data_IF_606605498518
#
_entry.id   IF_606605498518
#
_cell.length_a   1.000
_cell.length_b   1.000
_cell.length_c   1.000
_cell.angle_alpha   90.00
_cell.angle_beta   90.00
_cell.angle_gamma   90.00
#
_symmetry.space_group_name_H-M   'P 1'
#
loop_
_entity.id
_entity.type
_entity.pdbx_description
1 polymer ?
#
# COMPACT_ATOMS: atom_id res chain seq x y z
N UNK A 1 31.33 -11.00 3.99
CA UNK A 1 32.49 -10.99 4.65
C UNK A 1 32.39 -11.02 6.28
N UNK A 2 31.67 -10.71 6.69
CA UNK A 2 31.87 -11.09 8.45
C UNK A 2 30.66 -12.44 8.67
N UNK A 3 30.15 -12.41 7.69
CA UNK A 3 29.49 -14.41 8.25
C UNK A 3 30.33 -15.14 8.16
N UNK A 4 31.29 -15.01 6.49
CA UNK A 4 31.95 -16.39 6.84
C UNK A 4 33.15 -15.89 8.12
N UNK A 5 33.50 -15.04 8.09
CA UNK A 5 34.74 -14.64 9.54
C UNK A 5 34.08 -15.24 10.86
N UNK A 6 32.89 -15.20 11.31
CA UNK A 6 32.30 -15.70 12.08
C UNK A 6 32.05 -17.18 12.26
N UNK A 7 31.63 -17.99 11.81
CA UNK A 7 31.26 -19.32 11.05
C UNK A 7 32.91 -19.69 11.04
N UNK A 8 33.83 -20.03 10.51
CA UNK A 8 35.06 -20.00 9.94
C UNK A 8 36.12 -20.19 11.42
N UNK A 9 35.28 -19.23 12.76
CA UNK A 9 36.32 -19.05 14.19
C UNK A 9 35.44 -19.51 14.83
N UNK A 10 34.75 -20.26 14.61
CA UNK A 10 33.83 -21.37 15.69
C UNK A 10 33.34 -20.51 17.05
N UNK A 11 32.85 -19.15 17.14
CA UNK A 11 32.42 -18.35 18.05
C UNK A 11 30.60 -18.48 17.65
N UNK A 12 30.15 -19.98 17.63
CA UNK A 12 28.59 -19.99 17.88
C UNK A 12 27.71 -19.00 18.67
N UNK A 13 28.38 -18.17 19.91
CA UNK A 13 27.45 -17.49 20.45
C UNK A 13 27.49 -15.78 19.46
N UNK A 14 28.57 -15.73 18.85
CA UNK A 14 28.57 -14.19 18.29
C UNK A 14 28.09 -14.51 17.29
N UNK A 15 27.92 -15.28 16.48
CA UNK A 15 26.67 -15.69 15.22
C UNK A 15 25.67 -15.56 15.60
N UNK A 16 24.58 -15.90 16.96
CA UNK A 16 23.10 -16.16 16.62
C UNK A 16 23.05 -14.76 17.22
N UNK A 17 23.73 -13.75 17.77
CA UNK A 17 23.85 -12.65 18.01
C UNK A 17 23.80 -11.45 16.84
N UNK A 18 24.70 -11.78 15.75
CA UNK A 18 24.77 -11.30 14.41
C UNK A 18 23.64 -11.55 13.82
N UNK A 19 23.51 -13.07 13.51
CA UNK A 19 22.08 -13.15 12.70
C UNK A 19 20.74 -12.79 13.57
N UNK A 20 20.88 -12.69 14.62
CA UNK A 20 19.35 -11.75 15.07
C UNK A 20 19.37 -10.36 15.15
N UNK A 21 20.54 -9.54 14.79
CA UNK A 21 20.74 -7.89 14.90
C UNK A 21 20.16 -7.84 13.33
N UNK A 22 21.19 -8.64 12.40
CA UNK A 22 20.45 -8.81 10.94
C UNK A 22 19.32 -8.71 10.73
N UNK A 23 18.66 -9.97 11.42
CA UNK A 23 17.57 -10.12 11.09
C UNK A 23 16.42 -8.92 11.79
N UNK A 24 16.89 -8.00 12.94
CA UNK A 24 16.12 -6.61 12.96
C UNK A 24 16.27 -5.87 12.25
N UNK A 25 17.74 -5.63 12.09
CA UNK A 25 17.73 -4.09 10.88
C UNK A 25 16.83 -4.66 10.04
N UNK A 26 16.99 -6.32 8.90
CA UNK A 26 16.35 -5.79 7.30
C UNK A 26 14.63 -5.78 7.92
N UNK A 27 14.02 -6.52 8.77
CA UNK A 27 12.85 -6.45 9.26
C UNK A 27 12.32 -4.70 9.59
N UNK A 28 12.98 -4.12 10.35
CA UNK A 28 13.27 -2.69 10.57
C UNK A 28 13.24 -2.17 9.18
N UNK A 29 13.81 -2.39 8.56
CA UNK A 29 14.45 -1.48 6.94
C UNK A 29 13.19 -1.78 6.22
N UNK A 30 12.46 -3.41 5.92
CA UNK A 30 11.50 -3.58 5.50
C UNK A 30 10.20 -2.73 5.74
N UNK A 31 9.92 -2.23 7.27
CA UNK A 31 9.26 -1.96 7.53
C UNK A 31 8.86 -0.41 7.44
N UNK A 32 10.19 0.30 7.27
CA UNK A 32 10.55 1.50 6.66
C UNK A 32 9.96 1.70 5.41
N UNK A 33 10.27 1.05 4.65
CA UNK A 33 10.38 1.19 3.24
C UNK A 33 8.97 0.99 2.37
N UNK A 34 8.13 0.90 3.45
CA UNK A 34 6.02 1.30 3.02
C UNK A 34 6.44 0.35 1.30
N UNK A 35 6.42 -0.66 1.58
CA UNK A 35 6.57 -1.84 0.04
C UNK A 35 5.13 -1.21 -0.88
N UNK A 36 4.28 -1.04 -0.16
CA UNK A 36 2.93 -0.92 -1.12
C UNK A 36 2.59 0.88 -1.32
N UNK A 37 3.45 1.48 -1.04
CA UNK A 37 3.44 2.98 -1.40
C UNK A 37 4.34 3.12 -2.40
N UNK A 38 5.23 1.99 -2.32
CA UNK A 38 6.84 2.14 -3.21
C UNK A 38 6.19 1.80 -4.60
N UNK A 39 5.21 0.15 -4.65
CA UNK A 39 4.75 -0.64 -5.50
C UNK A 39 3.89 1.08 -6.08
N UNK A 40 2.84 1.09 -5.31
CA UNK A 40 2.10 2.51 -6.15
C UNK A 40 2.57 3.13 -6.69
N UNK A 41 3.40 3.89 -6.58
CA UNK A 41 4.44 4.90 -7.01
C UNK A 41 4.75 4.85 -8.00
N UNK A 42 5.06 3.25 -8.73
CA UNK A 42 6.34 2.68 -9.83
C UNK A 42 5.18 2.41 -10.49
N UNK A 43 3.96 1.81 -10.43
CA UNK A 43 3.12 1.34 -11.26
C UNK A 43 2.29 2.56 -11.67
N UNK A 44 1.60 3.65 -11.16
CA UNK A 44 1.86 5.53 -11.69
C UNK A 44 2.23 5.69 -12.79
N UNK A 45 3.74 5.68 -12.16
CA UNK A 45 4.78 6.46 -13.31
C UNK A 45 4.95 5.19 -14.15
N UNK A 46 4.59 4.21 -14.30
CA UNK A 46 4.76 3.38 -15.86
C UNK A 46 3.43 3.34 -16.31
N UNK A 47 2.64 3.78 -15.74
CA UNK A 47 1.18 4.54 -16.73
C UNK A 47 1.20 5.01 -17.41
N UNK A 48 1.87 6.70 -16.47
CA UNK A 48 2.32 7.80 -17.19
C UNK A 48 3.34 7.75 -18.66
N UNK A 49 3.84 6.69 -18.36
CA UNK A 49 4.57 6.16 -19.52
C UNK A 49 3.62 5.21 -21.03
N UNK A 50 2.44 5.07 -20.69
CA UNK A 50 1.60 4.47 -21.44
C UNK A 50 1.31 3.09 -21.63
N UNK A 51 1.90 2.38 -19.70
CA UNK A 51 1.82 0.69 -19.74
C UNK A 51 0.16 1.16 -19.68
N UNK A 52 -0.49 -0.20 -19.14
CA UNK A 52 -1.89 -0.61 -19.10
C UNK A 52 -1.56 -0.82 -17.39
N UNK A 53 -2.56 0.22 -16.90
CA UNK A 53 -2.46 0.28 -15.82
C UNK A 53 -3.98 -0.40 -15.17
N UNK A 54 -3.90 -1.46 -14.29
CA UNK A 54 -4.77 -2.49 -13.62
C UNK A 54 -5.10 -1.57 -12.44
N UNK A 55 -5.73 -0.01 -12.42
CA UNK A 55 -6.41 0.37 -11.18
C UNK A 55 -7.28 -0.65 -10.57
N UNK A 56 -8.02 -1.60 -10.82
CA UNK A 56 -8.73 -2.90 -10.12
C UNK A 56 -7.99 -3.54 -9.31
N UNK A 57 -6.39 -3.79 -9.61
CA UNK A 57 -5.97 -4.64 -8.86
C UNK A 57 -5.36 -3.92 -7.56
N UNK A 58 -4.51 -2.82 -8.44
CA UNK A 58 -3.62 -1.96 -7.11
C UNK A 58 -4.63 -1.80 -6.42
N UNK A 59 -6.17 -1.21 -6.59
CA UNK A 59 -6.44 -0.32 -5.31
C UNK A 59 -7.26 -1.24 -4.58
N UNK A 60 -7.43 -2.80 -4.65
CA UNK A 60 -8.23 -3.62 -4.08
C UNK A 60 -7.18 -4.43 -3.24
N UNK A 61 -5.92 -4.56 -3.59
CA UNK A 61 -4.80 -5.45 -3.49
C UNK A 61 -4.05 -4.44 -2.66
N UNK A 62 -3.53 -3.38 -2.58
CA UNK A 62 -2.70 -2.97 -1.86
C UNK A 62 -3.10 -2.45 -0.56
N UNK A 63 -2.66 -2.22 0.33
CA UNK A 63 -2.89 -1.49 2.16
C UNK A 63 -3.41 -0.09 2.05
N UNK A 64 -3.39 -0.05 3.42
CA UNK A 64 -3.92 1.27 3.25
C UNK A 64 -2.77 2.19 3.42
N UNK A 65 -1.40 2.21 3.28
CA UNK A 65 -0.48 2.66 2.85
C UNK A 65 -0.31 3.02 1.75
N UNK A 66 -1.34 2.75 0.91
CA UNK A 66 -0.84 3.02 -0.81
C UNK A 66 -2.06 4.10 -0.71
N UNK A 67 -3.05 4.85 0.20
CA UNK A 67 -3.99 5.47 -0.11
C UNK A 67 -3.37 6.81 -0.20
N UNK A 68 -2.41 7.13 0.37
CA UNK A 68 -1.96 8.73 -0.29
C UNK A 68 -1.77 8.53 -1.81
N UNK A 69 -0.89 7.75 -2.04
CA UNK A 69 -0.49 7.62 -3.58
C UNK A 69 -1.47 7.57 -4.70
N UNK A 70 -2.56 7.05 -3.97
CA UNK A 70 -3.58 6.86 -4.75
C UNK A 70 -4.60 8.30 -4.86
N UNK A 71 -4.66 8.96 -3.86
CA UNK A 71 -5.33 10.14 -3.76
C UNK A 71 -4.75 11.31 -4.62
N UNK A 72 -3.28 10.96 -4.83
CA UNK A 72 -2.76 11.73 -5.16
C UNK A 72 -2.07 11.98 -6.52
N UNK A 73 -2.85 10.52 -7.61
CA UNK A 73 -2.53 9.81 -9.12
C UNK A 73 -3.94 10.04 -9.41
N UNK A 74 -4.92 10.61 -8.37
CA UNK A 74 -6.08 10.51 -9.35
C UNK A 74 -6.43 11.31 -10.43
N UNK A 75 -5.82 12.85 -10.50
CA UNK A 75 -5.86 13.71 -11.44
C UNK A 75 -5.27 13.58 -13.05
N UNK A 76 -4.15 12.67 -12.45
CA UNK A 76 -3.48 12.09 -13.79
C UNK A 76 -3.81 10.54 -14.20
N UNK A 77 -4.66 9.76 -13.80
CA UNK A 77 -5.95 8.68 -14.00
C UNK A 77 -6.40 9.02 -15.43
N UNK A 78 -6.94 8.24 -16.41
CA UNK A 78 -7.83 8.43 -17.56
C UNK A 78 -9.17 8.07 -16.37
N UNK A 79 -10.31 8.56 -17.00
CA UNK A 79 -11.64 8.61 -16.44
C UNK A 79 -11.95 7.22 -15.86
N UNK A 80 -11.74 6.29 -16.43
CA UNK A 80 -11.96 4.58 -16.23
C UNK A 80 -11.37 4.43 -15.04
N UNK A 81 -10.34 4.40 -14.89
CA UNK A 81 -9.42 4.29 -13.78
C UNK A 81 -9.30 5.20 -12.66
N UNK A 82 -9.40 6.28 -12.57
CA UNK A 82 -10.04 7.29 -11.24
C UNK A 82 -11.28 6.78 -11.00
N UNK A 83 -12.40 6.22 -11.97
CA UNK A 83 -13.61 6.11 -10.98
C UNK A 83 -13.97 4.81 -10.58
N UNK A 84 -12.80 3.70 -10.83
CA UNK A 84 -12.85 2.48 -9.80
C UNK A 84 -11.60 2.99 -8.52
N UNK A 85 -10.57 3.72 -8.93
CA UNK A 85 -10.12 4.22 -7.59
C UNK A 85 -10.99 5.18 -6.16
N UNK A 86 -11.54 5.70 -7.47
CA UNK A 86 -12.30 6.69 -6.28
C UNK A 86 -13.60 5.87 -5.34
N UNK A 87 -13.99 4.99 -6.20
CA UNK A 87 -15.13 4.02 -5.48
C UNK A 87 -13.86 2.75 -4.57
N UNK A 88 -13.31 2.72 -4.96
CA UNK A 88 -12.36 1.82 -4.11
C UNK A 88 -11.78 2.64 -2.66
N UNK A 89 -11.16 3.69 -3.00
CA UNK A 89 -11.18 4.34 -1.67
C UNK A 89 -12.30 5.02 -0.89
N UNK A 90 -13.49 5.22 -1.24
CA UNK A 90 -14.97 5.20 -0.77
C UNK A 90 -15.45 4.19 -0.36
N UNK A 91 -15.29 2.83 -0.60
CA UNK A 91 -15.39 1.57 0.11
C UNK A 91 -14.71 1.63 1.38
N UNK A 92 -13.48 1.54 1.55
CA UNK A 92 -12.50 1.86 2.44
C UNK A 92 -12.85 2.73 3.48
N UNK A 93 -13.46 4.24 2.88
CA UNK A 93 -14.20 5.14 3.80
C UNK A 93 -15.32 4.86 5.09
N UNK A 94 -16.34 4.02 3.74
CA UNK A 94 -17.21 3.44 4.69
C UNK A 94 -16.88 1.97 5.73
N UNK A 95 -16.08 1.53 5.28
CA UNK A 95 -15.68 0.16 5.43
C UNK A 95 -15.19 0.99 7.48
N UNK A 96 -14.18 1.72 7.19
CA UNK A 96 -13.25 2.16 8.20
C UNK A 96 -14.25 3.13 9.38
N UNK A 97 -15.54 3.56 8.58
CA UNK A 97 -16.29 3.94 9.56
C UNK A 97 -16.88 3.40 10.47
N UNK A 98 -17.45 2.11 9.57
CA UNK A 98 -18.08 0.70 10.30
C UNK A 98 -17.50 0.19 11.36
N UNK A 99 -16.06 0.27 11.66
CA UNK A 99 -15.33 -0.95 12.10
C UNK A 99 -15.12 0.19 13.20
N UNK A 100 -15.69 0.00 14.13
CA UNK A 100 -15.35 0.86 15.15
C UNK A 100 -14.26 0.01 16.52
N UNK A 101 -13.62 -1.02 16.34
CA UNK A 101 -12.71 -1.90 16.92
C UNK A 101 -11.55 -1.29 17.31
N UNK A 102 -11.63 -0.39 18.31
CA UNK A 102 -10.34 0.39 18.82
C UNK A 102 -8.78 -0.62 19.44
N UNK A 103 -9.48 -1.95 18.67
CA UNK A 103 -8.00 -2.96 19.35
C UNK A 103 -7.09 -2.61 17.81
N UNK A 104 -7.18 -2.67 16.71
CA UNK A 104 -6.19 -2.41 15.43
C UNK A 104 -5.72 -1.17 15.59
N UNK A 105 -4.65 -1.05 16.63
CA UNK A 105 -4.25 0.58 16.33
C UNK A 105 -3.15 0.25 15.47
N UNK A 106 -3.63 0.54 13.98
CA UNK A 106 -2.48 0.19 13.00
C UNK A 106 -2.35 1.73 12.70
N UNK A 107 -1.56 2.66 12.78
CA UNK A 107 -0.80 3.73 12.02
C UNK A 107 -1.34 4.15 10.58
N UNK A 108 -0.83 3.12 9.41
CA UNK A 108 -1.24 3.09 8.39
C UNK A 108 -2.76 3.43 8.27
N UNK A 109 -4.12 2.78 8.54
CA UNK A 109 -4.94 2.93 8.96
C UNK A 109 -5.56 3.98 9.71
N UNK A 110 -4.81 4.82 10.48
CA UNK A 110 -5.36 5.98 11.15
C UNK A 110 -5.33 6.96 10.06
N UNK A 111 -3.55 6.69 9.50
CA UNK A 111 -3.27 7.97 8.34
C UNK A 111 -4.28 7.97 7.16
N UNK A 112 -4.30 6.81 6.22
CA UNK A 112 -5.04 6.60 5.65
C UNK A 112 -6.75 7.01 5.68
N UNK A 113 -7.52 6.88 6.87
CA UNK A 113 -8.66 6.89 7.39
C UNK A 113 -8.69 8.90 7.55
N UNK A 114 -7.53 9.61 8.40
CA UNK A 114 -7.44 10.89 7.96
C UNK A 114 -7.48 12.01 6.48
N UNK A 115 -6.83 11.35 5.75
CA UNK A 115 -6.68 11.15 4.88
C UNK A 115 -8.07 11.42 3.69
N UNK A 116 -8.49 10.62 4.14
CA UNK A 116 -9.95 9.99 3.08
C UNK A 116 -10.57 10.89 3.74
N UNK A 117 -10.98 11.32 5.16
CA UNK A 117 -12.22 12.03 5.42
C UNK A 117 -12.07 13.44 5.17
N UNK A 118 -10.55 14.12 5.25
CA UNK A 118 -9.91 15.52 4.61
C UNK A 118 -10.30 15.32 3.27
N UNK A 119 -10.43 14.27 2.67
CA UNK A 119 -11.05 14.56 0.71
C UNK A 119 -12.15 13.86 0.72
N UNK A 120 -13.17 13.77 1.39
CA UNK A 120 -14.55 13.06 1.74
C UNK A 120 -15.46 13.89 0.38
N UNK A 121 -15.59 15.45 0.21
CA UNK A 121 -15.75 16.22 -0.50
C UNK A 121 -15.93 15.13 -2.20
N UNK A 122 -14.34 14.40 -2.31
CA UNK A 122 -14.36 13.88 -3.79
C UNK A 122 -14.99 12.73 -3.45
N UNK A 123 -15.33 12.07 -2.12
CA UNK A 123 -16.13 10.98 -2.14
C UNK A 123 -17.40 10.65 -1.52
N UNK A 124 -18.08 11.97 -1.73
CA UNK A 124 -19.46 12.23 -1.54
C UNK A 124 -20.77 11.10 -1.81
N UNK A 125 -20.65 11.03 -3.37
CA UNK A 125 -20.96 9.59 -3.55
C UNK A 125 -20.02 8.81 -4.08
N UNK A 126 -20.84 6.99 -3.46
CA UNK A 126 -20.32 6.14 -4.28
C UNK A 126 -20.01 6.17 -5.85
N UNK A 127 -18.92 6.20 -7.01
CA UNK A 127 -19.08 5.87 -8.03
C UNK A 127 -19.90 5.33 -8.79
N UNK A 128 -20.88 5.52 -9.80
CA UNK A 128 -21.10 4.07 -10.61
C UNK A 128 -19.92 4.44 -11.94
N UNK A 129 -19.11 3.04 -11.86
CA UNK A 129 -18.44 2.58 -12.90
C UNK A 129 -18.97 1.92 -13.50
N UNK A 130 -18.48 1.97 -15.15
CA UNK A 130 -19.48 0.99 -16.21
C UNK A 130 -18.12 -0.31 -15.64
N UNK A 131 -19.00 -1.73 -15.56
CA UNK A 131 -18.30 -3.32 -15.31
C UNK A 131 -16.68 -2.98 -16.03
N UNK A 132 -15.96 -3.65 -15.57
CA UNK A 132 -15.01 -4.24 -16.76
C UNK A 132 -15.25 -5.34 -17.40
N UNK A 133 -14.90 -5.15 -18.30
CA UNK A 133 -15.64 -6.00 -19.71
C UNK A 133 -14.78 -7.48 -19.82
N UNK A 134 -13.66 -6.92 -18.76
CA UNK A 134 -12.80 -8.17 -18.19
C UNK A 134 -12.78 -9.43 -17.43
N UNK A 135 -13.92 -9.13 -16.91
CA UNK A 135 -14.29 -9.95 -15.35
C UNK A 135 -14.51 -11.70 -15.24
N UNK A 136 -14.91 -11.93 -16.57
CA UNK A 136 -15.10 -12.60 -16.77
C UNK A 136 -14.04 -13.65 -17.61
N UNK A 137 -12.87 -14.49 -16.82
CA UNK A 137 -12.35 -15.22 -16.73
C UNK A 137 -11.50 -16.22 -15.18
#
# INVERSE_FOLDING_TARGET
>A
VWFGWTVLRGRRNNFAWGALWSAIVILAATNLMNPDDFIARKNIQLMQQGREYDAWYHTYHLSDDAVPVLIESLPVMNAKDACYTKRALYDRLVEARGEGDVRSLNWSRERAFRLLEGNSGMLINRPECDAPSDAVH
#
